data_IF_436227158383
#
_entry.id   IF_436227158383
#
_cell.length_a   1.000
_cell.length_b   1.000
_cell.length_c   1.000
_cell.angle_alpha   90.00
_cell.angle_beta   90.00
_cell.angle_gamma   90.00
#
_symmetry.space_group_name_H-M   'P 1'
#
loop_
_entity.id
_entity.type
_entity.pdbx_description
1 polymer ?
#
# COMPACT_ATOMS: atom_id res chain seq x y z
N UNK A 1 -9.40 -13.28 -11.25
CA UNK A 1 -8.36 -14.29 -11.88
C UNK A 1 -7.74 -14.64 -12.94
N UNK A 2 -8.32 -14.92 -13.83
CA UNK A 2 -8.39 -15.22 -14.89
C UNK A 2 -7.86 -13.61 -15.63
N UNK A 3 -8.10 -12.97 -15.89
CA UNK A 3 -7.70 -11.80 -16.16
C UNK A 3 -5.69 -11.48 -15.28
N UNK A 4 -5.89 -11.65 -14.36
CA UNK A 4 -4.74 -11.64 -13.76
C UNK A 4 -3.51 -13.14 -14.43
N UNK A 5 -4.42 -13.61 -14.20
CA UNK A 5 -2.95 -15.11 -15.13
C UNK A 5 -2.76 -15.05 -16.54
N UNK A 6 -3.68 -14.18 -16.76
CA UNK A 6 -3.08 -13.79 -18.99
C UNK A 6 -2.80 -12.90 -18.92
N UNK A 7 -2.02 -12.00 -17.30
CA UNK A 7 -1.23 -10.83 -17.77
C UNK A 7 0.00 -11.34 -17.17
N UNK A 8 0.24 -12.32 -16.49
CA UNK A 8 1.40 -13.44 -16.08
C UNK A 8 1.92 -14.09 -17.44
N UNK A 9 0.99 -14.69 -18.08
CA UNK A 9 1.69 -15.14 -19.55
C UNK A 9 1.40 -13.96 -20.49
N UNK A 10 1.76 -12.76 -20.28
CA UNK A 10 1.65 -11.90 -21.45
C UNK A 10 0.66 -11.51 -22.51
N UNK A 11 -0.56 -12.17 -22.46
CA UNK A 11 -1.50 -11.74 -22.97
C UNK A 11 -2.08 -10.55 -22.91
N UNK A 12 -2.01 -9.24 -23.44
CA UNK A 12 -2.46 -8.27 -22.38
C UNK A 12 -3.50 -8.17 -23.27
N UNK A 13 -4.24 -8.44 -24.11
CA UNK A 13 -5.24 -8.23 -24.83
C UNK A 13 -6.79 -8.62 -24.27
N UNK A 14 -6.12 -10.47 -23.78
CA UNK A 14 -6.67 -11.29 -23.39
C UNK A 14 -7.41 -10.53 -21.86
N UNK A 15 -6.39 -10.77 -21.03
CA UNK A 15 -6.31 -9.78 -19.83
C UNK A 15 -7.38 -8.72 -19.47
N UNK A 16 -7.46 -8.15 -20.67
CA UNK A 16 -8.20 -6.99 -20.67
C UNK A 16 -9.76 -7.09 -20.75
N UNK A 17 -9.95 -8.21 -22.27
CA UNK A 17 -10.81 -8.30 -22.14
C UNK A 17 -11.60 -9.49 -21.38
N UNK A 18 -11.16 -10.40 -20.29
CA UNK A 18 -11.71 -10.91 -19.14
C UNK A 18 -11.92 -10.06 -18.46
N UNK A 19 -11.05 -9.06 -17.82
CA UNK A 19 -11.28 -8.20 -16.99
C UNK A 19 -12.59 -7.30 -17.21
N UNK A 20 -12.90 -6.82 -18.82
CA UNK A 20 -13.95 -5.82 -19.16
C UNK A 20 -14.98 -6.58 -18.46
N UNK A 21 -15.24 -7.92 -19.03
CA UNK A 21 -16.26 -9.05 -18.64
C UNK A 21 -16.39 -9.19 -17.30
N UNK A 22 -15.53 -9.32 -16.23
CA UNK A 22 -15.79 -9.76 -14.62
C UNK A 22 -15.90 -8.00 -14.23
N UNK A 23 -15.25 -7.05 -14.67
CA UNK A 23 -16.18 -5.72 -14.50
C UNK A 23 -17.41 -4.86 -14.13
N UNK A 24 -18.29 -5.53 -15.68
CA UNK A 24 -19.57 -5.54 -16.17
C UNK A 24 -20.29 -6.39 -14.94
N UNK A 25 -20.30 -7.66 -14.69
CA UNK A 25 -20.73 -8.48 -14.22
C UNK A 25 -20.76 -8.25 -12.62
N UNK A 26 -19.55 -7.82 -11.84
CA UNK A 26 -19.41 -7.66 -10.78
C UNK A 26 -20.07 -6.05 -10.57
N UNK A 27 -20.41 -4.98 -11.22
CA UNK A 27 -21.21 -4.03 -11.27
C UNK A 27 -22.65 -3.85 -11.52
N UNK A 28 -23.02 -4.94 -12.40
CA UNK A 28 -24.52 -5.59 -12.79
C UNK A 28 -24.63 -5.89 -11.04
N UNK A 29 -24.00 -6.58 -9.96
CA UNK A 29 -24.13 -7.13 -8.90
C UNK A 29 -24.34 -5.77 -8.08
N UNK A 30 -23.56 -5.05 -8.04
CA UNK A 30 -23.20 -4.21 -7.07
C UNK A 30 -25.25 -3.06 -7.32
N UNK A 31 -25.26 -2.94 -8.31
CA UNK A 31 -26.26 -2.05 -8.85
C UNK A 31 -27.58 -3.06 -8.20
N UNK A 32 -28.01 -4.14 -8.64
CA UNK A 32 -28.99 -4.94 -7.94
C UNK A 32 -29.03 -5.12 -6.39
N UNK A 33 -28.01 -5.15 -5.60
CA UNK A 33 -27.64 -5.02 -4.15
C UNK A 33 -27.98 -3.61 -3.63
N UNK A 34 -27.83 -2.45 -4.03
CA UNK A 34 -27.78 -0.91 -4.19
C UNK A 34 -29.55 -1.16 -3.87
N UNK A 35 -29.81 -1.26 -5.50
CA UNK A 35 -31.57 -1.53 -5.73
C UNK A 35 -32.45 -2.01 -4.80
N UNK A 36 -31.96 -3.41 -4.27
CA UNK A 36 -32.84 -4.28 -3.38
C UNK A 36 -32.56 -3.80 -1.96
N UNK A 37 -31.39 -2.92 -1.81
CA UNK A 37 -31.34 -1.93 -0.24
C UNK A 37 -32.57 -1.29 -0.47
N UNK A 38 -32.38 -0.09 -1.52
CA UNK A 38 -33.99 1.01 -1.23
C UNK A 38 -34.79 0.30 -1.31
N UNK A 39 -34.89 -0.81 -1.79
CA UNK A 39 -36.62 -1.29 -1.67
C UNK A 39 -37.18 -2.10 0.02
N UNK A 40 -36.05 -2.06 0.55
CA UNK A 40 -36.25 -2.14 2.31
C UNK A 40 -36.66 -3.92 2.44
N UNK A 41 -36.27 -4.35 1.70
CA UNK A 41 -35.94 -5.85 1.45
C UNK A 41 -34.17 -6.12 2.65
N UNK A 42 -34.87 -5.71 3.91
CA UNK A 42 -33.88 -5.28 5.09
C UNK A 42 -33.47 -6.93 5.71
N UNK A 43 -33.79 -8.26 5.03
CA UNK A 43 -33.12 -9.25 5.97
C UNK A 43 -31.93 -9.89 4.92
N UNK A 44 -30.85 -9.40 5.04
CA UNK A 44 -29.82 -10.31 4.38
C UNK A 44 -29.15 -11.14 5.08
N UNK A 45 -29.71 -11.38 6.16
CA UNK A 45 -29.84 -12.91 6.87
C UNK A 45 -30.25 -14.03 6.29
N UNK A 46 -29.26 -15.05 5.56
CA UNK A 46 -29.56 -15.82 5.24
C UNK A 46 -30.45 -16.62 4.12
N UNK A 47 -31.07 -15.85 3.43
CA UNK A 47 -32.55 -16.28 2.63
C UNK A 47 -31.15 -16.54 0.77
N UNK A 48 -31.25 -18.05 0.80
CA UNK A 48 -30.27 -18.36 -0.93
C UNK A 48 -30.62 -17.90 -1.67
N UNK A 49 -32.27 -17.61 -2.23
CA UNK A 49 -32.42 -17.57 -3.36
C UNK A 49 -33.34 -16.46 -3.63
N UNK A 50 -32.77 -14.93 -3.59
CA UNK A 50 -33.39 -13.89 -4.34
C UNK A 50 -32.81 -13.85 -5.76
N UNK A 51 -33.57 -14.21 -6.74
CA UNK A 51 -33.71 -13.47 -7.77
C UNK A 51 -34.17 -12.64 -8.11
N UNK A 52 -33.52 -11.71 -9.31
CA UNK A 52 -34.21 -10.43 -10.23
C UNK A 52 -35.18 -10.96 -10.88
N UNK A 53 -36.41 -10.02 -11.43
CA UNK A 53 -37.66 -10.35 -12.10
C UNK A 53 -36.86 -11.01 -13.28
N UNK A 54 -36.08 -10.44 -14.12
CA UNK A 54 -35.15 -11.10 -15.25
C UNK A 54 -34.19 -12.90 -14.87
N UNK A 55 -34.48 -12.91 -13.71
CA UNK A 55 -34.13 -14.50 -13.18
C UNK A 55 -32.47 -14.27 -12.98
N UNK A 56 -31.81 -12.97 -12.70
CA UNK A 56 -30.49 -12.63 -12.12
C UNK A 56 -30.35 -13.50 -10.65
N UNK A 57 -29.17 -14.22 -10.42
CA UNK A 57 -28.95 -14.74 -8.73
C UNK A 57 -28.31 -13.65 -8.71
N UNK A 58 -28.78 -12.98 -7.36
CA UNK A 58 -28.52 -11.94 -6.15
C UNK A 58 -27.38 -12.61 -5.70
N UNK A 59 -25.90 -12.28 -5.97
CA UNK A 59 -25.06 -12.78 -4.98
C UNK A 59 -24.40 -11.87 -3.39
N UNK A 60 -24.05 -12.95 -3.11
CA UNK A 60 -23.92 -12.17 -1.39
C UNK A 60 -23.08 -11.24 -1.33
N UNK A 61 -23.21 -9.90 -0.34
CA UNK A 61 -22.91 -8.79 -0.40
C UNK A 61 -20.87 -9.12 -0.20
N UNK A 62 -20.65 -10.22 1.29
CA UNK A 62 -19.49 -10.17 0.57
C UNK A 62 -18.86 -10.87 -0.13
N UNK A 63 -18.86 -11.55 -1.81
CA UNK A 63 -18.92 -11.83 -2.82
C UNK A 63 -18.31 -10.72 -3.93
N UNK A 64 -19.23 -9.86 -3.84
CA UNK A 64 -19.67 -8.80 -4.45
C UNK A 64 -18.32 -7.30 -4.34
N UNK A 65 -18.49 -7.37 -2.83
CA UNK A 65 -17.11 -6.99 -2.44
C UNK A 65 -16.25 -6.85 -2.84
N UNK A 66 -15.74 -8.52 -2.78
CA UNK A 66 -14.32 -9.64 -3.28
C UNK A 66 -14.26 -8.85 -4.33
N UNK A 67 -15.27 -9.13 -5.28
CA UNK A 67 -14.76 -9.36 -6.76
C UNK A 67 -14.63 -7.69 -7.10
N UNK A 68 -15.40 -6.65 -6.50
CA UNK A 68 -15.10 -5.05 -6.56
C UNK A 68 -13.87 -5.11 -6.63
N UNK A 69 -13.13 -5.66 -5.58
CA UNK A 69 -11.58 -5.31 -5.12
C UNK A 69 -10.84 -5.99 -6.01
N UNK A 70 -10.92 -7.17 -6.55
CA UNK A 70 -10.38 -7.47 -7.57
C UNK A 70 -10.20 -6.56 -8.83
N UNK A 71 -11.33 -6.13 -9.49
CA UNK A 71 -11.67 -5.63 -10.58
C UNK A 71 -10.86 -4.10 -10.70
N UNK A 72 -11.14 -3.62 -9.21
CA UNK A 72 -10.38 -2.07 -8.81
C UNK A 72 -9.19 -2.33 -8.72
N UNK A 73 -8.62 -3.17 -8.20
CA UNK A 73 -7.05 -3.50 -8.53
C UNK A 73 -6.29 -3.92 -9.74
N UNK A 74 -7.35 -4.75 -10.43
CA UNK A 74 -6.69 -4.67 -11.58
C UNK A 74 -6.75 -3.62 -12.51
N UNK A 75 -7.86 -2.97 -12.67
CA UNK A 75 -7.93 -1.66 -13.36
C UNK A 75 -6.64 -0.72 -12.75
N UNK A 76 -6.52 -0.17 -11.62
CA UNK A 76 -5.64 0.77 -10.68
C UNK A 76 -3.91 0.11 -11.53
N UNK A 77 -3.81 -1.36 -11.84
CA UNK A 77 -2.35 -1.29 -12.08
C UNK A 77 -2.14 -1.78 -13.88
N UNK A 78 -3.61 -2.05 -14.14
CA UNK A 78 -3.27 -2.89 -15.38
C UNK A 78 -4.36 -1.91 -16.21
N UNK A 79 -4.87 -1.32 -15.96
CA UNK A 79 -6.18 -0.17 -16.88
C UNK A 79 -5.27 0.61 -17.92
N UNK A 80 -6.00 1.22 -19.18
CA UNK A 80 -5.47 2.36 -19.40
C UNK A 80 -6.30 3.13 -18.89
N UNK A 81 -5.32 4.87 -18.84
CA UNK A 81 -5.64 5.67 -18.09
C UNK A 81 -7.20 6.05 -17.19
N UNK A 82 -8.20 6.09 -18.24
CA UNK A 82 -9.60 5.95 -18.15
C UNK A 82 -10.62 4.84 -17.14
N UNK A 83 -9.87 3.54 -17.15
CA UNK A 83 -10.17 2.30 -16.65
C UNK A 83 -9.30 2.88 -15.03
N UNK A 84 -8.29 3.30 -15.14
CA UNK A 84 -7.80 3.75 -13.75
C UNK A 84 -8.20 5.00 -12.85
N UNK A 85 -8.66 6.07 -13.67
CA UNK A 85 -9.93 6.91 -13.11
C UNK A 85 -11.25 6.67 -12.67
N UNK A 86 -11.19 5.66 -13.14
CA UNK A 86 -13.21 4.71 -13.37
C UNK A 86 -12.66 3.58 -11.85
N UNK A 87 -11.86 3.06 -11.52
CA UNK A 87 -11.57 2.39 -10.60
C UNK A 87 -11.15 3.56 -9.18
N UNK A 88 -10.59 4.39 -9.59
CA UNK A 88 -10.58 5.30 -8.10
C UNK A 88 -11.76 5.79 -7.42
N UNK A 89 -12.68 6.27 -8.85
CA UNK A 89 -14.39 5.96 -8.19
C UNK A 89 -14.71 4.83 -7.74
N UNK A 90 -14.84 3.80 -8.04
CA UNK A 90 -15.31 2.47 -7.93
C UNK A 90 -14.56 2.10 -6.61
N UNK A 91 -13.43 2.72 -6.12
CA UNK A 91 -13.66 2.72 -4.31
C UNK A 91 -14.46 3.38 -3.81
N UNK A 92 -15.14 4.67 -3.82
CA UNK A 92 -16.35 4.76 -3.44
C UNK A 92 -17.12 4.09 -2.92
N UNK A 93 -17.90 3.32 -4.26
CA UNK A 93 -18.92 2.43 -4.10
C UNK A 93 -18.08 1.42 -3.00
N UNK A 94 -16.99 0.66 -3.25
CA UNK A 94 -16.18 -0.42 -2.11
C UNK A 94 -16.07 0.10 -0.63
N UNK A 95 -16.24 1.43 -0.33
CA UNK A 95 -16.13 2.52 0.78
C UNK A 95 -18.03 2.03 1.64
N UNK A 96 -18.40 2.56 0.42
CA UNK A 96 -20.04 2.58 1.22
C UNK A 96 -20.25 0.98 0.87
N UNK A 97 -20.09 0.26 0.31
CA UNK A 97 -20.77 -1.05 0.76
C UNK A 97 -19.72 -2.21 1.88
N UNK A 98 -18.66 -1.65 2.33
CA UNK A 98 -17.89 -1.98 3.07
C UNK A 98 -18.12 -1.20 4.48
N UNK A 99 -18.53 -0.23 4.36
CA UNK A 99 -19.37 0.29 5.68
C UNK A 99 -20.28 -0.27 6.17
N UNK A 100 -21.15 -0.74 5.18
CA UNK A 100 -23.18 -1.55 5.77
C UNK A 100 -22.61 -2.69 6.29
N UNK A 101 -21.80 -3.20 5.52
CA UNK A 101 -20.94 -4.52 6.51
C UNK A 101 -20.59 -4.70 7.75
N UNK A 102 -19.57 -3.72 7.70
CA UNK A 102 -18.88 -3.74 9.26
C UNK A 102 -20.49 -3.33 10.20
N UNK A 103 -21.04 -2.16 9.79
CA UNK A 103 -22.30 -1.63 10.67
C UNK A 103 -22.83 -2.99 10.58
N UNK A 104 -23.14 -3.78 10.30
CA UNK A 104 -24.30 -4.95 10.13
C UNK A 104 -23.71 -6.23 11.37
N UNK A 105 -22.19 -5.99 11.47
CA UNK A 105 -21.84 -6.95 11.98
C UNK A 105 -21.26 -6.63 13.69
N UNK A 106 -22.08 -5.45 14.37
CA UNK A 106 -22.01 -4.91 15.54
C UNK A 106 -22.20 -5.78 16.71
N UNK A 107 -22.66 -6.67 16.55
CA UNK A 107 -22.84 -8.42 17.74
C UNK A 107 -21.80 -8.87 17.96
N UNK A 108 -21.58 -9.40 19.17
CA UNK A 108 -20.50 -10.16 19.73
C UNK A 108 -20.37 -11.21 19.40
N UNK A 109 -19.20 -11.49 18.89
CA UNK A 109 -18.53 -12.78 18.25
C UNK A 109 -18.84 -13.94 19.09
N UNK A 110 -20.29 -14.52 18.98
CA UNK A 110 -20.76 -15.97 19.81
C UNK A 110 -19.88 -16.73 20.57
N UNK A 111 -19.26 -16.61 21.18
CA UNK A 111 -18.44 -17.45 21.76
C UNK A 111 -18.45 -19.05 21.41
N UNK A 112 -19.83 -19.61 21.07
CA UNK A 112 -19.70 -20.51 20.61
C UNK A 112 -20.49 -20.84 18.67
N UNK A 113 -19.65 -19.60 18.27
CA UNK A 113 -19.47 -19.51 17.06
C UNK A 113 -18.73 -20.70 16.76
N UNK A 114 -19.40 -21.79 15.31
CA UNK A 114 -19.01 -22.56 14.43
C UNK A 114 -17.20 -21.96 13.72
N UNK A 115 -16.70 -22.44 13.74
CA UNK A 115 -15.75 -22.48 12.59
C UNK A 115 -15.70 -21.64 11.82
N UNK A 116 -16.55 -22.51 10.70
CA UNK A 116 -16.71 -21.76 9.64
C UNK A 116 -17.54 -21.12 9.28
N UNK A 117 -18.43 -20.10 9.88
CA UNK A 117 -18.97 -19.54 10.50
C UNK A 117 -17.99 -17.98 10.24
N UNK A 118 -17.01 -18.00 11.68
CA UNK A 118 -15.73 -17.57 12.16
C UNK A 118 -15.24 -17.39 10.98
N UNK A 119 -14.57 -18.26 10.00
CA UNK A 119 -13.69 -18.05 9.13
C UNK A 119 -14.73 -17.22 7.54
N UNK A 120 -16.21 -16.65 8.03
CA UNK A 120 -16.58 -16.20 6.43
C UNK A 120 -16.54 -14.71 7.76
N UNK A 121 -16.70 -14.36 9.03
CA UNK A 121 -16.76 -13.32 9.49
C UNK A 121 -15.20 -12.80 9.33
N UNK A 122 -14.74 -13.45 9.97
CA UNK A 122 -13.28 -12.91 9.70
C UNK A 122 -12.61 -12.38 8.46
N UNK A 123 -12.82 -13.61 7.73
CA UNK A 123 -12.76 -12.90 6.52
C UNK A 123 -13.18 -11.75 5.55
N UNK A 124 -14.36 -11.41 5.80
CA UNK A 124 -15.01 -10.17 5.69
C UNK A 124 -14.23 -9.08 6.73
N UNK A 125 -14.34 -9.29 7.89
CA UNK A 125 -13.18 -7.61 8.46
C UNK A 125 -11.90 -7.62 7.74
N UNK A 126 -11.24 -8.43 7.52
CA UNK A 126 -10.08 -8.44 6.83
C UNK A 126 -10.16 -7.71 5.79
N UNK A 127 -11.03 -8.43 4.58
CA UNK A 127 -11.24 -7.26 3.21
C UNK A 127 -11.87 -6.24 3.35
N UNK A 128 -12.90 -5.96 4.42
CA UNK A 128 -13.27 -4.48 4.43
C UNK A 128 -11.91 -3.70 4.65
N UNK A 129 -11.34 -4.01 5.83
CA UNK A 129 -9.87 -3.48 6.50
C UNK A 129 -8.67 -3.33 5.40
N UNK A 130 -8.73 -4.50 4.12
CA UNK A 130 -7.96 -4.18 3.32
C UNK A 130 -7.83 -3.03 2.34
N UNK A 131 -8.96 -2.86 2.16
CA UNK A 131 -9.64 -1.60 1.26
C UNK A 131 -9.52 -0.31 2.14
N UNK A 132 -9.76 -0.29 3.46
CA UNK A 132 -9.79 0.86 4.13
C UNK A 132 -8.14 1.65 4.17
N UNK A 133 -7.12 0.15 4.01
CA UNK A 133 -5.82 0.62 3.99
C UNK A 133 -5.58 1.61 2.82
N UNK A 134 -6.40 1.69 1.86
CA UNK A 134 -6.45 3.32 0.73
C UNK A 134 -4.88 3.22 0.23
N UNK A 135 -4.76 2.00 -0.82
CA UNK A 135 -3.50 2.00 -1.61
C UNK A 135 -3.79 3.16 -2.74
N UNK A 136 -4.76 3.16 -3.40
CA UNK A 136 -5.52 4.80 -3.94
C UNK A 136 -4.64 5.81 -3.30
N UNK A 137 -4.94 6.38 -1.91
CA UNK A 137 -4.25 7.16 -1.73
C UNK A 137 -3.07 7.42 -1.54
N UNK A 138 -2.41 6.13 -1.21
CA UNK A 138 -0.58 5.99 -0.97
C UNK A 138 -0.48 6.52 -2.82
N UNK A 139 -0.41 5.90 -3.79
CA UNK A 139 0.16 4.85 -4.94
C UNK A 139 -0.03 6.73 -5.53
N UNK A 140 -1.27 7.31 -5.60
CA UNK A 140 -1.93 8.58 -6.64
C UNK A 140 -1.74 9.58 -6.03
N UNK A 141 -1.81 9.85 -4.78
CA UNK A 141 -2.63 10.88 -4.32
C UNK A 141 -3.57 10.97 -4.13
N UNK A 142 -4.43 10.09 -4.25
CA UNK A 142 -5.87 10.28 -4.01
C UNK A 142 -6.51 10.50 -2.98
N UNK A 143 -7.50 11.76 -2.46
CA UNK A 143 -8.35 11.46 -1.27
C UNK A 143 -9.35 10.23 -0.92
N UNK A 144 -8.76 9.80 0.34
CA UNK A 144 -9.22 8.44 0.74
C UNK A 144 -11.13 8.86 0.44
N UNK A 145 -11.52 7.84 0.35
CA UNK A 145 -13.01 8.05 -0.12
C UNK A 145 -13.79 7.94 1.47
N UNK A 146 -13.43 7.37 2.51
CA UNK A 146 -13.71 7.28 3.95
C UNK A 146 -12.49 7.33 4.91
N UNK A 147 -12.76 8.19 5.94
CA UNK A 147 -11.76 8.36 7.04
C UNK A 147 -11.84 7.29 8.01
N UNK A 148 -10.80 6.99 8.32
CA UNK A 148 -10.45 5.73 9.48
C UNK A 148 -11.72 6.05 10.59
N UNK A 149 -11.37 7.45 11.28
CA UNK A 149 -12.18 8.04 12.85
C UNK A 149 -13.99 8.00 11.88
N UNK A 150 -14.59 7.77 11.04
CA UNK A 150 -15.73 7.88 10.62
C UNK A 150 -16.57 6.55 10.33
N UNK A 151 -15.31 4.97 10.51
CA UNK A 151 -16.07 3.52 10.77
C UNK A 151 -15.32 2.92 11.72
N UNK A 152 -16.65 1.65 12.35
CA UNK A 152 -16.18 1.19 13.89
C UNK A 152 -15.88 -0.11 12.93
N UNK A 153 -14.35 -0.20 12.86
CA UNK A 153 -13.67 -1.28 12.67
C UNK A 153 -13.09 -1.57 13.37
N UNK A 154 -13.28 -3.09 13.41
CA UNK A 154 -12.64 -4.12 14.61
C UNK A 154 -11.35 -4.33 14.12
N UNK A 155 -10.18 -4.28 14.71
CA UNK A 155 -8.98 -5.20 14.22
C UNK A 155 -9.19 -6.62 13.83
N UNK A 156 -8.64 -7.36 12.88
CA UNK A 156 -9.00 -8.92 12.90
C UNK A 156 -8.29 -9.60 14.10
N UNK A 157 -8.34 -11.10 13.72
CA UNK A 157 -8.16 -11.81 14.49
C UNK A 157 -6.56 -11.54 14.55
N UNK A 158 -5.31 -12.75 15.47
CA UNK A 158 -4.00 -13.01 15.58
C UNK A 158 -3.83 -13.69 14.55
N UNK A 159 -2.77 -13.72 14.19
CA UNK A 159 -2.45 -14.45 12.46
C UNK A 159 -2.53 -15.89 12.92
N UNK A 160 -2.29 -16.50 14.61
CA UNK A 160 -1.94 -17.98 14.92
C UNK A 160 -3.78 -18.43 14.88
N UNK A 161 -5.13 -17.90 15.05
CA UNK A 161 -6.24 -17.78 14.78
C UNK A 161 -6.17 -17.90 13.31
N UNK A 162 -5.89 -16.98 12.51
CA UNK A 162 -6.35 -16.79 11.31
C UNK A 162 -5.52 -18.52 10.41
N UNK A 163 -4.54 -18.88 10.75
CA UNK A 163 -3.50 -19.34 10.00
C UNK A 163 -3.93 -20.96 10.36
N UNK A 164 -4.80 -21.01 11.16
CA UNK A 164 -5.24 -22.27 11.79
C UNK A 164 -5.69 -23.58 10.75
N UNK A 165 -5.11 -24.75 10.66
CA UNK A 165 -5.23 -25.36 9.38
C UNK A 165 -6.49 -26.09 9.55
N UNK A 166 -7.10 -26.64 10.91
CA UNK A 166 -8.23 -27.04 11.37
C UNK A 166 -9.12 -26.23 12.73
N UNK A 167 -10.22 -26.76 12.22
CA UNK A 167 -11.54 -26.21 13.64
C UNK A 167 -10.40 -25.94 15.05
N UNK A 168 -9.95 -27.37 15.33
CA UNK A 168 -9.23 -27.96 16.87
C UNK A 168 -8.39 -27.17 16.80
N UNK A 169 -7.52 -26.95 15.84
CA UNK A 169 -6.00 -25.83 15.90
C UNK A 169 -6.63 -24.32 16.06
N UNK A 170 -8.05 -23.81 15.51
CA UNK A 170 -8.60 -22.70 15.65
C UNK A 170 -8.90 -22.31 16.94
N UNK A 171 -10.09 -23.66 17.64
CA UNK A 171 -10.00 -23.35 18.81
C UNK A 171 -9.08 -23.45 20.32
N UNK A 172 -7.62 -23.79 19.89
CA UNK A 172 -6.66 -24.20 20.85
C UNK A 172 -5.84 -22.18 20.12
N UNK A 173 -6.16 -21.76 19.39
CA UNK A 173 -5.13 -20.13 19.09
C UNK A 173 -6.25 -19.26 20.15
N UNK A 174 -7.36 -19.69 19.58
CA UNK A 174 -8.71 -18.53 19.71
C UNK A 174 -8.35 -18.10 21.13
N UNK A 175 -8.02 -16.71 21.42
CA UNK A 175 -8.49 -16.17 22.32
C UNK A 175 -9.59 -15.55 23.01
N UNK A 176 -10.36 -15.66 24.25
CA UNK A 176 -11.39 -14.54 24.40
C UNK A 176 -11.20 -13.52 24.82
N UNK A 177 -11.01 -12.69 23.68
CA UNK A 177 -10.28 -11.06 23.65
C UNK A 177 -11.44 -10.22 23.25
N UNK A 178 -12.18 -9.27 23.55
CA UNK A 178 -12.62 -8.02 23.62
C UNK A 178 -12.13 -7.70 21.66
N UNK A 179 -12.33 -7.77 20.60
CA UNK A 179 -11.89 -6.91 19.56
C UNK A 179 -11.27 -5.22 19.97
N UNK A 180 -10.63 -4.96 19.63
CA UNK A 180 -10.37 -3.99 19.79
C UNK A 180 -10.40 -3.22 18.52
N UNK A 181 -11.00 -1.42 18.65
CA UNK A 181 -11.11 -0.78 17.58
C UNK A 181 -10.04 -0.54 16.72
N UNK A 182 -9.65 -0.72 15.43
CA UNK A 182 -8.89 0.22 14.99
C UNK A 182 -8.48 1.63 15.19
N UNK A 183 -9.29 2.73 15.88
CA UNK A 183 -9.74 3.84 16.22
C UNK A 183 -8.77 3.85 17.23
N UNK A 184 -9.18 2.57 18.11
CA UNK A 184 -8.54 2.87 19.54
C UNK A 184 -6.96 2.78 19.69
N UNK A 185 -7.25 1.37 18.90
CA UNK A 185 -5.58 0.79 18.71
C UNK A 185 -4.67 1.91 18.01
N UNK A 186 -4.62 2.87 17.11
CA UNK A 186 -3.84 4.08 16.74
C UNK A 186 -4.01 4.97 17.20
N UNK A 187 -5.09 5.36 18.22
CA UNK A 187 -4.59 6.06 19.32
C UNK A 187 -4.01 6.04 20.63
N UNK A 188 -4.47 4.50 20.76
CA UNK A 188 -3.33 4.43 22.24
C UNK A 188 -1.90 4.55 21.42
N UNK A 189 -1.41 4.04 20.34
CA UNK A 189 -0.52 3.69 19.74
C UNK A 189 0.50 5.26 19.82
N UNK A 190 -0.31 6.52 19.19
CA UNK A 190 -0.05 7.96 19.08
C UNK A 190 -0.17 8.35 20.40
N UNK A 191 -0.90 8.18 21.33
CA UNK A 191 -1.01 8.73 22.97
C UNK A 191 -0.11 8.09 23.62
N UNK A 192 -0.12 7.04 24.13
CA UNK A 192 0.62 6.10 25.06
C UNK A 192 1.55 5.99 24.91
N UNK A 193 2.72 6.09 26.04
CA UNK A 193 4.30 5.65 26.03
C UNK A 193 4.45 4.24 26.44
N UNK A 194 3.46 3.54 26.62
CA UNK A 194 3.60 2.23 26.72
C UNK A 194 4.44 1.41 25.62
N UNK A 195 4.83 0.09 25.49
CA UNK A 195 4.84 -0.79 24.44
C UNK A 195 3.19 -1.43 24.34
N UNK A 196 3.09 -1.27 22.98
CA UNK A 196 1.69 -1.65 22.70
C UNK A 196 1.73 -3.01 22.02
N UNK A 197 0.86 -4.03 22.46
CA UNK A 197 1.05 -5.65 22.08
C UNK A 197 0.39 -6.15 20.42
N UNK A 198 1.18 -5.03 20.17
CA UNK A 198 0.81 -5.06 17.89
C UNK A 198 1.83 -6.38 17.71
N UNK A 199 3.21 -6.62 18.57
CA UNK A 199 3.75 -7.63 17.64
C UNK A 199 3.42 -9.17 17.50
N UNK A 200 2.02 -9.61 17.96
CA UNK A 200 1.61 -10.89 17.64
C UNK A 200 1.12 -10.86 16.46
N UNK A 201 0.65 -9.80 15.61
CA UNK A 201 0.02 -9.63 14.33
C UNK A 201 0.85 -8.91 13.67
N UNK A 202 1.37 -9.40 12.32
CA UNK A 202 1.82 -8.71 11.05
C UNK A 202 1.16 -7.91 10.37
N UNK A 203 -0.35 -8.60 10.42
CA UNK A 203 -1.48 -8.09 9.55
C UNK A 203 -1.89 -6.57 10.17
N UNK A 204 -2.12 -6.88 11.68
CA UNK A 204 -2.69 -5.81 12.34
C UNK A 204 -1.69 -4.32 12.33
N UNK A 205 -0.07 -4.78 12.11
CA UNK A 205 0.43 -3.71 12.19
C UNK A 205 0.46 -3.16 10.65
N UNK A 206 0.25 -4.02 9.45
CA UNK A 206 0.05 -3.26 8.21
C UNK A 206 -1.46 -2.41 8.11
N UNK A 207 -2.00 -2.63 8.66
CA UNK A 207 -2.99 -1.92 9.12
C UNK A 207 -2.92 -0.55 9.62
N UNK A 208 -2.17 -0.96 10.78
CA UNK A 208 -1.88 0.28 11.57
C UNK A 208 -1.37 1.51 10.77
N UNK A 209 0.01 0.93 9.78
CA UNK A 209 0.99 1.71 9.48
C UNK A 209 0.37 2.40 8.02
N UNK A 210 -1.13 1.68 7.41
CA UNK A 210 -1.99 2.24 6.66
C UNK A 210 -2.88 3.17 6.75
N UNK A 211 -2.97 3.08 7.93
CA UNK A 211 -4.10 4.55 8.83
C UNK A 211 -3.00 5.11 9.33
N UNK A 212 -1.83 4.81 9.57
CA UNK A 212 -1.28 6.59 10.46
C UNK A 212 -0.61 6.82 8.50
N UNK A 213 0.04 6.40 7.44
CA UNK A 213 -0.06 7.23 6.39
C UNK A 213 -1.13 8.06 6.02
N UNK A 214 -3.00 7.13 6.13
CA UNK A 214 -3.76 7.98 5.87
C UNK A 214 -4.06 9.52 6.64
N UNK A 215 -3.64 9.22 8.16
CA UNK A 215 -3.78 10.12 8.98
C UNK A 215 -2.50 11.48 8.75
N UNK A 216 -0.94 11.02 8.43
CA UNK A 216 -0.42 11.84 7.81
C UNK A 216 -0.83 12.75 6.69
N UNK A 217 -1.85 11.99 5.53
CA UNK A 217 -1.91 12.59 4.34
C UNK A 217 -2.89 13.56 4.87
N UNK A 218 -3.80 13.43 5.76
CA UNK A 218 -4.95 14.28 5.68
C UNK A 218 -4.39 15.45 6.66
N UNK A 219 -3.02 15.15 7.67
CA UNK A 219 -3.26 16.56 8.07
C UNK A 219 -2.28 17.42 7.24
N UNK A 220 -1.61 16.86 6.26
CA UNK A 220 -1.05 17.53 5.30
C UNK A 220 -1.84 18.20 4.22
N UNK A 221 -3.07 17.48 4.18
CA UNK A 221 -4.00 18.51 3.26
C UNK A 221 -4.96 19.68 4.32
N UNK A 222 -5.13 19.01 5.70
CA UNK A 222 -5.83 20.25 6.44
C UNK A 222 -5.01 21.21 6.80
N UNK A 223 -3.84 20.86 6.36
CA UNK A 223 -3.00 22.97 6.80
C UNK A 223 -2.69 23.66 5.63
N UNK A 224 -4.42 24.17 5.64
CA UNK A 224 -4.58 25.80 5.05
C UNK A 224 -3.48 26.26 4.89
N UNK A 225 -2.91 27.19 6.46
CA UNK A 225 -1.27 27.17 6.68
C UNK A 225 -0.24 26.76 6.43
N UNK A 226 0.33 26.83 5.04
CA UNK A 226 1.84 26.06 4.28
C UNK A 226 2.24 26.06 5.45
N UNK A 227 2.83 27.27 6.96
CA UNK A 227 3.73 27.62 8.20
C UNK A 227 3.08 26.42 9.19
N UNK A 228 2.30 26.00 9.55
CA UNK A 228 2.33 25.01 10.57
C UNK A 228 2.89 23.64 10.64
N UNK A 229 3.63 23.69 11.46
CA UNK A 229 4.13 21.98 11.10
C UNK A 229 3.65 20.73 11.46
N UNK A 230 3.52 20.07 10.76
CA UNK A 230 2.83 18.77 11.35
C UNK A 230 3.69 18.43 12.76
N UNK A 231 2.78 18.37 13.65
CA UNK A 231 3.42 17.26 15.39
C UNK A 231 3.87 15.95 14.63
N UNK A 232 5.14 16.12 14.29
CA UNK A 232 5.66 14.49 13.92
C UNK A 232 5.68 13.90 15.23
N UNK A 233 6.14 14.49 16.59
CA UNK A 233 6.18 13.70 17.58
C UNK A 233 5.69 12.55 17.80
N UNK A 234 3.77 12.51 17.87
CA UNK A 234 3.34 10.97 18.46
C UNK A 234 3.98 10.22 17.10
N UNK A 235 3.44 11.08 15.48
CA UNK A 235 3.76 9.62 14.80
C UNK A 235 5.30 8.96 14.64
N UNK A 236 5.89 9.83 14.99
CA UNK A 236 7.41 9.19 14.76
C UNK A 236 7.64 8.38 15.79
N UNK A 237 7.36 8.73 17.59
CA UNK A 237 7.19 7.51 18.48
C UNK A 237 6.38 6.01 18.31
N UNK A 238 4.78 6.41 17.36
CA UNK A 238 4.21 5.55 16.76
C UNK A 238 5.74 4.36 16.08
N UNK A 239 5.97 5.03 15.13
CA UNK A 239 6.53 4.31 14.29
C UNK A 239 7.94 3.59 14.55
N UNK A 240 8.58 4.48 15.49
CA UNK A 240 9.68 3.59 16.48
C UNK A 240 8.99 2.10 17.11
N UNK A 241 8.22 2.41 17.79
CA UNK A 241 7.37 1.40 18.67
C UNK A 241 6.92 0.38 17.95
N UNK A 242 6.14 0.49 16.30
CA UNK A 242 6.44 -0.96 15.60
C UNK A 242 7.31 -1.29 15.00
N UNK A 243 8.58 -0.67 14.46
CA UNK A 243 9.93 -1.15 14.10
C UNK A 243 9.86 -1.70 15.61
N UNK A 244 10.35 -1.43 16.74
CA UNK A 244 10.99 -1.70 18.38
C UNK A 244 10.24 -3.26 18.43
N UNK A 245 8.84 -3.07 17.70
CA UNK A 245 8.14 -4.26 18.36
C UNK A 245 7.96 -5.30 17.26
N UNK A 246 8.42 -5.26 16.35
CA UNK A 246 8.92 -6.16 14.67
C UNK A 246 9.80 -7.43 15.53
N UNK A 247 9.13 -8.66 16.52
CA UNK A 247 10.04 -9.51 17.07
C UNK A 247 11.09 -10.79 15.97
N UNK A 248 10.65 -10.48 15.00
CA UNK A 248 11.17 -11.57 13.71
C UNK A 248 11.90 -11.20 12.85
N UNK A 249 12.95 -11.35 12.45
CA UNK A 249 13.98 -11.03 11.23
C UNK A 249 14.06 -10.23 10.42
N UNK A 250 15.31 -9.55 10.46
CA UNK A 250 15.19 -8.32 9.04
C UNK A 250 15.42 -9.18 8.18
N UNK A 251 14.53 -8.38 7.32
CA UNK A 251 14.59 -8.12 5.68
C UNK A 251 15.89 -8.88 5.08
N UNK A 252 16.91 -8.74 5.61
CA UNK A 252 18.54 -8.95 5.60
C UNK A 252 18.17 -10.51 5.60
N UNK A 253 17.85 -11.10 6.67
CA UNK A 253 17.71 -12.78 6.79
C UNK A 253 17.07 -13.48 6.43
N UNK A 254 15.29 -12.83 6.14
CA UNK A 254 14.55 -13.79 5.27
C UNK A 254 14.81 -14.09 4.09
N UNK A 255 14.60 -15.57 3.87
CA UNK A 255 14.70 -15.81 2.69
C UNK A 255 13.23 -15.16 1.63
N UNK A 256 13.77 -15.08 0.79
CA UNK A 256 12.00 -14.36 -0.31
C UNK A 256 11.06 -15.78 -0.33
N UNK A 257 11.21 -17.03 -0.48
CA UNK A 257 10.32 -17.67 -0.54
C UNK A 257 9.92 -18.58 0.73
N UNK A 258 9.49 -17.24 1.97
CA UNK A 258 9.44 -18.03 3.08
C UNK A 258 7.87 -17.31 2.78
N UNK A 259 6.73 -18.49 3.14
CA UNK A 259 5.53 -17.72 3.14
C UNK A 259 4.78 -16.35 3.94
N UNK A 260 5.76 -16.16 5.07
CA UNK A 260 5.42 -15.24 5.68
C UNK A 260 6.18 -13.81 5.14
N UNK A 261 6.87 -14.09 4.36
CA UNK A 261 7.99 -13.05 3.58
C UNK A 261 7.19 -11.54 3.18
N UNK A 262 6.11 -12.01 2.27
CA UNK A 262 4.83 -10.86 1.83
C UNK A 262 4.80 -10.02 3.03
N UNK A 263 4.36 -10.63 3.93
CA UNK A 263 3.91 -9.61 4.84
C UNK A 263 4.82 -8.84 5.69
N UNK A 264 6.03 -9.42 5.70
CA UNK A 264 6.83 -8.59 6.46
C UNK A 264 7.62 -7.79 5.63
N UNK A 265 7.81 -7.99 4.41
CA UNK A 265 8.23 -6.69 3.25
C UNK A 265 7.16 -5.56 3.29
N UNK A 266 6.14 -5.95 2.90
CA UNK A 266 4.93 -5.07 3.10
C UNK A 266 4.93 -3.97 4.22
N UNK A 267 4.86 -4.79 5.67
CA UNK A 267 4.83 -3.78 6.85
C UNK A 267 6.30 -2.94 6.81
N UNK A 268 7.45 -3.74 6.48
CA UNK A 268 8.42 -2.72 6.15
C UNK A 268 8.99 -1.97 5.22
N UNK A 269 7.88 -1.89 4.05
CA UNK A 269 7.78 -1.12 3.18
C UNK A 269 6.98 0.13 3.58
N UNK A 270 6.29 -0.02 4.07
CA UNK A 270 5.39 0.65 4.34
C UNK A 270 6.01 1.76 5.93
N UNK A 271 6.35 0.83 6.63
CA UNK A 271 7.02 1.69 8.09
C UNK A 271 8.12 2.81 7.15
N UNK A 272 9.24 2.61 6.45
CA UNK A 272 9.80 3.53 5.61
C UNK A 272 8.69 4.72 4.68
N UNK A 273 8.40 3.77 4.11
CA UNK A 273 7.18 5.15 3.18
C UNK A 273 6.39 6.08 4.36
N UNK A 274 5.53 5.77 5.58
CA UNK A 274 5.33 6.88 6.64
C UNK A 274 6.47 7.77 7.06
N UNK A 275 7.47 6.90 7.33
CA UNK A 275 8.57 7.81 7.77
C UNK A 275 8.94 9.04 6.67
N UNK A 276 9.07 8.46 5.75
CA UNK A 276 8.96 9.22 3.95
C UNK A 276 7.79 10.27 4.05
N UNK A 277 6.58 9.89 4.25
CA UNK A 277 5.44 10.96 3.82
C UNK A 277 5.74 11.50 5.39
N UNK A 278 6.07 11.51 6.17
CA UNK A 278 6.31 12.58 7.81
C UNK A 278 7.08 13.84 7.48
N UNK A 279 8.34 13.45 6.88
CA UNK A 279 9.14 14.53 6.22
C UNK A 279 8.99 15.23 5.23
N UNK A 280 8.49 14.33 4.14
CA UNK A 280 8.28 15.28 2.77
C UNK A 280 6.63 15.21 2.33
N UNK A 281 6.22 16.22 1.19
CA UNK A 281 4.85 15.96 0.81
C UNK A 281 5.41 15.74 -0.49
N UNK A 282 5.29 14.34 -0.94
CA UNK A 282 5.21 14.03 -2.29
C UNK A 282 3.64 14.25 -3.31
N UNK A 283 2.87 14.57 -3.17
CA UNK A 283 1.70 14.65 -3.23
C UNK A 283 1.29 15.03 -5.16
N UNK A 284 2.22 16.67 -5.39
CA UNK A 284 2.28 16.58 -6.66
C UNK A 284 2.58 15.61 -7.57
N UNK A 285 4.19 14.81 -7.23
CA UNK A 285 4.82 13.83 -8.20
C UNK A 285 3.83 13.11 -7.85
N UNK A 286 3.24 12.21 -6.84
CA UNK A 286 2.78 10.95 -7.29
C UNK A 286 0.90 11.12 -7.97
N UNK A 287 0.48 12.55 -7.53
CA UNK A 287 -0.75 12.51 -8.55
C UNK A 287 -0.85 12.48 -9.73
N UNK A 288 0.36 12.62 -10.57
CA UNK A 288 0.78 12.72 -11.61
C UNK A 288 0.25 11.01 -12.58
N UNK A 289 0.44 10.39 -11.70
CA UNK A 289 0.64 8.53 -12.20
C UNK A 289 -1.26 8.48 -12.29
N UNK A 290 -1.67 9.10 -11.94
CA UNK A 290 -3.10 9.08 -12.92
C UNK A 290 -3.12 9.57 -13.96
N UNK A 291 -2.38 10.27 -14.89
CA UNK A 291 -2.08 10.82 -16.11
C UNK A 291 -1.78 9.59 -17.14
N UNK A 292 -1.00 8.35 -16.49
CA UNK A 292 -0.46 7.36 -17.22
C UNK A 292 0.40 7.69 -18.56
N UNK A 293 0.94 8.65 -18.47
CA UNK A 293 1.49 9.14 -19.20
C UNK A 293 3.17 9.70 -19.00
N UNK A 294 3.92 8.61 -19.50
CA UNK A 294 5.34 9.29 -19.11
C UNK A 294 6.27 10.16 -18.83
N UNK A 295 5.81 11.34 -20.17
CA UNK A 295 6.29 12.54 -20.29
C UNK A 295 5.90 13.39 -19.27
N UNK A 296 4.61 13.32 -18.72
CA UNK A 296 3.98 13.89 -17.53
C UNK A 296 4.63 13.49 -16.10
N UNK A 297 4.52 12.42 -16.12
CA UNK A 297 5.46 11.94 -14.64
C UNK A 297 6.46 12.27 -14.79
N UNK A 298 7.77 12.42 -15.57
CA UNK A 298 9.00 12.43 -16.01
C UNK A 298 8.83 14.29 -15.61
N UNK A 299 8.06 14.99 -15.96
CA UNK A 299 8.30 16.44 -15.68
C UNK A 299 7.82 16.56 -14.10
N UNK A 300 6.56 15.82 -13.70
CA UNK A 300 6.68 15.73 -12.53
C UNK A 300 7.77 15.45 -11.90
N UNK A 301 8.64 13.73 -11.99
CA UNK A 301 9.78 13.99 -11.34
C UNK A 301 10.06 15.02 -10.88
N UNK A 302 10.96 15.66 -12.31
CA UNK A 302 11.85 16.72 -12.59
C UNK A 302 11.44 17.91 -11.88
N UNK A 303 10.28 18.34 -11.50
CA UNK A 303 10.00 19.74 -10.50
C UNK A 303 10.00 18.89 -9.23
N UNK A 304 10.06 17.98 -9.16
CA UNK A 304 10.38 17.18 -7.72
C UNK A 304 9.08 17.88 -6.24
N UNK A 305 9.78 17.81 -5.11
CA UNK A 305 8.90 18.50 -4.04
C UNK A 305 10.04 19.15 -3.36
N UNK A 306 9.99 19.98 -2.16
CA UNK A 306 10.95 20.22 -1.10
C UNK A 306 11.16 19.36 -0.21
N UNK A 307 12.18 19.34 0.36
CA UNK A 307 12.68 18.90 1.29
C UNK A 307 14.03 19.89 1.81
N UNK A 308 13.57 19.88 2.97
CA UNK A 308 14.37 20.49 4.00
C UNK A 308 15.85 19.91 4.55
N UNK A 309 16.65 20.30 4.70
CA UNK A 309 17.77 19.33 5.06
C UNK A 309 17.63 19.75 6.24
N UNK A 310 17.89 18.49 7.29
CA UNK A 310 17.42 17.79 8.92
C UNK A 310 17.61 16.65 9.14
N UNK A 311 18.40 16.26 10.38
CA UNK A 311 18.58 14.84 10.65
C UNK A 311 17.15 14.05 10.36
N UNK A 312 16.09 14.46 10.24
CA UNK A 312 15.01 13.64 10.09
C UNK A 312 14.77 13.40 8.23
N UNK A 313 15.50 14.62 7.56
CA UNK A 313 15.10 13.97 6.31
C UNK A 313 16.54 12.87 5.87
N UNK A 314 17.64 13.01 6.83
CA UNK A 314 18.99 12.24 6.65
C UNK A 314 18.34 10.44 6.93
N UNK A 315 17.34 10.24 7.89
CA UNK A 315 16.88 9.13 8.77
C UNK A 315 15.73 8.72 7.30
N UNK A 316 14.71 9.54 7.11
CA UNK A 316 14.01 9.34 6.01
C UNK A 316 14.83 8.28 4.85
N UNK A 317 16.22 9.46 4.50
CA UNK A 317 17.00 9.17 2.94
C UNK A 317 17.48 7.72 3.27
N UNK A 318 17.65 7.09 4.68
CA UNK A 318 18.34 6.01 5.17
C UNK A 318 17.27 5.08 5.02
N UNK A 319 16.30 5.16 5.26
CA UNK A 319 14.67 4.52 5.20
C UNK A 319 14.96 4.46 3.59
N UNK A 320 14.81 5.20 2.68
CA UNK A 320 15.08 5.13 1.28
C UNK A 320 15.71 4.20 0.65
N UNK A 321 16.70 4.32 1.09
CA UNK A 321 18.12 3.60 1.17
C UNK A 321 18.10 1.80 1.38
N UNK A 322 17.50 1.64 2.49
CA UNK A 322 16.85 0.32 3.06
C UNK A 322 16.05 -0.55 1.98
N UNK A 323 14.70 0.46 1.53
CA UNK A 323 13.82 0.19 0.44
C UNK A 323 14.99 -0.41 -0.59
N UNK A 324 15.72 0.28 -1.28
CA UNK A 324 16.76 0.18 -2.67
C UNK A 324 17.39 -1.01 -2.14
N UNK A 325 18.28 -1.38 -1.09
CA UNK A 325 18.91 -2.31 -0.42
C UNK A 325 17.62 -3.86 -0.39
N UNK A 326 16.59 -3.74 0.04
CA UNK A 326 15.25 -4.73 0.00
C UNK A 326 15.15 -5.11 -1.68
N UNK A 327 15.00 -4.15 -2.20
CA UNK A 327 14.91 -4.69 -3.55
C UNK A 327 16.13 -5.17 -4.57
N UNK A 328 17.32 -4.83 -4.69
CA UNK A 328 18.28 -5.45 -4.84
C UNK A 328 18.31 -7.47 -4.67
N UNK A 329 18.10 -7.43 -3.07
CA UNK A 329 18.19 -8.54 -2.61
C UNK A 329 16.94 -9.91 -3.45
N UNK A 330 15.68 -9.07 -3.55
CA UNK A 330 14.62 -9.94 -4.34
C UNK A 330 14.83 -10.23 -5.75
N UNK A 331 15.67 -9.43 -6.46
CA UNK A 331 15.92 -9.68 -8.02
C UNK A 331 14.66 -10.00 -8.94
N UNK A 332 14.77 -10.98 -9.64
CA UNK A 332 13.90 -11.09 -10.61
C UNK A 332 13.07 -12.35 -10.04
N UNK A 333 12.94 -13.23 -8.81
CA UNK A 333 13.31 -14.33 -7.88
C UNK A 333 11.49 -14.23 -7.66
N UNK A 334 10.54 -13.01 -7.60
CA UNK A 334 9.29 -13.29 -7.00
C UNK A 334 8.73 -11.45 -7.40
N UNK A 335 8.31 -11.19 -8.68
CA UNK A 335 7.35 -10.11 -9.09
C UNK A 335 6.44 -10.60 -9.85
N UNK A 336 6.06 -12.59 -9.67
CA UNK A 336 4.79 -13.06 -9.75
C UNK A 336 3.89 -13.14 -8.52
N UNK A 337 3.01 -12.57 -8.14
CA UNK A 337 2.24 -12.41 -7.18
C UNK A 337 1.00 -10.88 -6.86
N UNK A 338 0.23 -11.00 -7.19
CA UNK A 338 -0.47 -9.30 -6.70
C UNK A 338 -0.23 -9.23 -5.12
N UNK A 339 0.25 -9.69 -3.91
CA UNK A 339 0.64 -9.31 -3.12
C UNK A 339 2.19 -8.79 -2.69
N UNK A 340 2.94 -8.74 -3.87
CA UNK A 340 3.90 -7.84 -4.08
C UNK A 340 3.98 -6.62 -4.78
N UNK A 341 2.73 -6.04 -5.18
CA UNK A 341 2.36 -5.07 -5.11
C UNK A 341 2.86 -3.65 -4.83
N UNK A 342 2.21 -4.21 -3.92
CA UNK A 342 2.23 -2.78 -2.77
C UNK A 342 3.74 -2.28 -2.30
N UNK A 343 4.54 -3.46 -2.09
CA UNK A 343 6.02 -3.46 -2.09
C UNK A 343 6.54 -2.74 -2.89
N UNK A 344 6.09 -3.05 -4.35
CA UNK A 344 6.71 -2.21 -5.62
C UNK A 344 6.73 -0.72 -5.77
N UNK A 345 5.70 -0.62 -5.33
CA UNK A 345 5.11 0.77 -5.57
C UNK A 345 5.49 1.32 -4.59
N UNK A 346 5.71 0.75 -3.19
CA UNK A 346 6.17 1.97 -2.00
C UNK A 346 7.44 1.91 -1.70
N UNK A 347 8.36 1.17 -2.60
CA UNK A 347 9.80 1.04 -3.15
C UNK A 347 10.05 2.28 -4.20
N UNK A 348 9.15 2.09 -4.87
CA UNK A 348 9.39 3.41 -6.30
C UNK A 348 9.12 4.67 -5.62
N UNK A 349 8.35 4.97 -4.74
CA UNK A 349 7.78 6.28 -3.64
C UNK A 349 9.44 6.39 -3.23
N UNK A 350 10.01 5.44 -2.29
CA UNK A 350 11.13 5.58 -1.33
C UNK A 350 11.92 6.08 -2.42
N UNK A 351 12.06 5.34 -3.60
CA UNK A 351 13.22 5.75 -4.99
C UNK A 351 13.03 7.21 -5.11
N UNK A 352 11.93 7.61 -5.40
CA UNK A 352 11.56 9.07 -5.93
C UNK A 352 12.50 9.68 -4.78
N UNK A 353 11.77 9.83 -3.68
CA UNK A 353 12.48 10.48 -2.16
C UNK A 353 13.95 10.27 -2.25
N UNK A 354 14.25 9.30 -2.17
CA UNK A 354 15.82 9.21 -2.43
C UNK A 354 16.53 9.59 -3.11
N UNK A 355 16.38 10.32 -4.63
CA UNK A 355 16.83 10.61 -5.89
C UNK A 355 16.74 11.99 -5.50
N UNK A 356 15.70 13.09 -4.58
CA UNK A 356 15.16 14.21 -4.45
C UNK A 356 16.27 14.64 -3.03
N UNK A 357 16.25 13.71 -2.49
CA UNK A 357 17.36 14.09 -1.22
C UNK A 357 18.68 13.82 -1.22
N UNK A 358 19.45 13.19 -2.21
CA UNK A 358 20.78 13.40 -2.87
C UNK A 358 20.12 14.40 -3.84
N UNK A 359 19.46 15.31 -4.62
CA UNK A 359 19.60 16.44 -5.45
C UNK A 359 19.63 17.25 -4.81
N UNK A 360 19.00 17.45 -3.52
CA UNK A 360 18.56 18.36 -2.23
C UNK A 360 20.60 18.90 -1.90
N UNK A 361 21.20 17.44 -2.01
CA UNK A 361 22.70 17.60 -1.40
C UNK A 361 23.91 17.96 -2.09
N UNK A 362 23.11 17.74 -3.34
CA UNK A 362 24.00 18.45 -4.74
C UNK A 362 24.52 19.70 -4.50
N UNK A 363 25.93 19.96 -4.23
CA UNK A 363 26.31 21.47 -4.33
C UNK A 363 26.62 21.60 -2.97
N UNK A 364 26.38 20.52 -1.83
CA UNK A 364 26.94 20.98 -0.54
C UNK A 364 28.07 20.40 -0.24
N UNK A 365 29.29 21.23 0.76
CA UNK A 365 30.56 20.51 0.58
C UNK A 365 30.51 19.24 1.75
N UNK A 366 31.16 18.66 1.29
CA UNK A 366 30.85 17.01 2.34
C UNK A 366 31.52 17.79 3.61
N UNK A 367 32.44 18.19 3.94
CA UNK A 367 32.76 18.86 5.11
C UNK A 367 31.71 19.64 5.81
N UNK A 368 30.76 20.32 5.51
CA UNK A 368 29.66 20.06 6.64
C UNK A 368 28.43 19.76 6.63
N UNK A 369 28.43 18.32 6.02
CA UNK A 369 27.57 16.89 6.18
C UNK A 369 27.86 16.88 7.73
N UNK A 370 26.96 16.56 8.24
CA UNK A 370 26.62 16.14 9.85
C UNK A 370 27.11 14.34 9.23
N UNK A 371 27.31 13.84 10.55
CA UNK A 371 27.47 12.18 10.40
C UNK A 371 26.54 11.40 10.06
N UNK A 372 24.94 11.64 10.37
CA UNK A 372 24.08 11.39 9.67
C UNK A 372 23.97 11.66 8.34
N UNK A 373 24.35 12.31 7.53
CA UNK A 373 23.91 12.91 6.07
C UNK A 373 25.22 11.95 5.60
N UNK A 374 26.54 11.68 5.97
CA UNK A 374 27.85 10.84 5.64
C UNK A 374 27.49 9.86 5.63
N UNK A 375 26.76 8.54 6.69
CA UNK A 375 26.27 7.57 6.83
C UNK A 375 25.41 7.10 6.03
N UNK A 376 24.67 7.90 5.69
CA UNK A 376 23.47 7.90 4.44
C UNK A 376 24.25 7.66 3.27
N UNK A 377 24.64 9.09 2.70
CA UNK A 377 25.82 8.91 1.79
C UNK A 377 26.13 7.54 1.36
N UNK A 378 27.21 7.14 2.43
CA UNK A 378 28.17 5.81 2.14
C UNK A 378 27.16 4.53 1.76
N UNK A 379 26.14 5.06 2.46
CA UNK A 379 24.88 3.59 2.54
C UNK A 379 24.48 3.36 1.21
N UNK A 380 24.38 4.37 0.68
CA UNK A 380 23.31 4.69 -1.27
C UNK A 380 24.72 4.47 -1.58
N UNK A 381 25.98 4.87 -1.17
CA UNK A 381 27.11 4.40 -2.51
C UNK A 381 27.44 2.92 -2.25
N UNK A 382 27.48 2.27 -1.09
CA UNK A 382 27.45 0.92 -1.33
C UNK A 382 26.50 0.61 -2.01
N UNK A 383 25.08 0.64 -1.43
CA UNK A 383 24.23 -0.01 -2.58
C UNK A 383 24.01 -0.09 -3.52
N UNK A 384 24.31 1.36 -4.50
CA UNK A 384 24.98 1.34 -5.76
C UNK A 384 25.94 0.51 -6.30
N UNK A 385 27.07 0.44 -5.85
CA UNK A 385 27.97 -0.24 -6.34
C UNK A 385 27.81 -2.01 -6.50
N UNK A 386 26.39 -1.88 -5.86
CA UNK A 386 25.83 -3.40 -5.87
C UNK A 386 25.11 -3.81 -7.40
N UNK A 387 25.27 -3.07 -8.03
CA UNK A 387 24.57 -2.50 -9.14
C UNK A 387 25.32 -2.38 -10.67
N UNK A 388 25.40 -3.12 -11.55
CA UNK A 388 26.08 -3.04 -12.74
C UNK A 388 25.87 -2.06 -13.50
N UNK A 389 26.52 -0.64 -13.01
CA UNK A 389 25.75 0.44 -13.93
C UNK A 389 27.09 0.68 -15.01
N UNK A 390 26.43 1.23 -16.44
CA UNK A 390 27.09 1.31 -17.46
C UNK A 390 28.57 2.32 -16.84
N UNK A 391 29.76 2.63 -17.58
CA UNK A 391 30.89 3.19 -17.34
C UNK A 391 30.51 4.80 -17.97
N UNK A 392 29.29 5.08 -18.39
CA UNK A 392 28.92 6.49 -18.81
C UNK A 392 28.01 6.78 -17.90
N UNK A 393 27.25 6.08 -17.30
CA UNK A 393 25.96 6.28 -16.27
C UNK A 393 27.14 6.28 -14.40
N UNK A 394 28.13 5.59 -14.25
CA UNK A 394 29.08 5.60 -12.90
C UNK A 394 29.55 6.79 -12.93
N UNK A 395 29.77 7.72 -14.16
CA UNK A 395 30.20 8.97 -14.25
C UNK A 395 29.55 10.20 -13.75
N UNK A 396 28.45 9.52 -13.37
CA UNK A 396 27.13 10.66 -13.21
C UNK A 396 27.27 11.29 -11.70
N UNK A 397 26.08 12.29 -11.52
CA UNK A 397 25.75 12.37 -10.14
C UNK A 397 25.48 11.48 -9.36
N UNK A 398 25.27 10.67 -8.04
CA UNK A 398 25.05 9.91 -7.20
C UNK A 398 23.21 9.85 -7.33
N UNK A 399 22.21 11.02 -7.54
CA UNK A 399 21.12 11.25 -7.89
C UNK A 399 21.00 10.42 -9.45
N UNK A 400 21.17 10.85 -9.88
CA UNK A 400 21.54 9.69 -11.30
C UNK A 400 22.01 8.43 -11.60
N UNK A 401 22.65 7.78 -10.35
CA UNK A 401 23.22 6.86 -10.46
C UNK A 401 22.33 5.74 -9.69
N UNK A 402 21.28 6.10 -8.64
CA UNK A 402 20.30 5.80 -7.83
C UNK A 402 19.12 5.90 -9.09
N UNK A 403 18.55 6.49 -10.18
CA UNK A 403 17.67 6.56 -10.95
C UNK A 403 18.23 5.26 -11.61
N UNK A 404 19.33 5.50 -12.61
CA UNK A 404 19.63 4.19 -13.38
C UNK A 404 19.81 2.87 -13.17
N UNK A 405 20.39 2.87 -11.36
CA UNK A 405 20.00 1.53 -10.97
C UNK A 405 18.47 1.07 -10.88
N UNK A 406 17.76 2.13 -10.12
CA UNK A 406 16.53 1.75 -10.11
C UNK A 406 15.79 1.11 -11.41
N UNK A 407 16.15 1.63 -12.79
CA UNK A 407 15.48 0.99 -13.80
C UNK A 407 16.01 -0.03 -14.28
N UNK A 408 17.17 -0.42 -13.98
CA UNK A 408 17.68 -1.90 -14.00
C UNK A 408 17.34 -2.63 -13.44
N UNK A 409 16.92 -2.43 -11.97
CA UNK A 409 15.89 -3.70 -11.21
C UNK A 409 14.71 -3.48 -11.50
N UNK A 410 13.74 -2.63 -11.37
CA UNK A 410 12.41 -2.38 -12.27
C UNK A 410 11.93 -2.94 -13.34
N UNK A 411 13.02 -2.61 -14.55
CA UNK A 411 13.11 -3.85 -15.52
C UNK A 411 12.53 -4.68 -15.68
N UNK A 412 13.28 -5.49 -14.80
CA UNK A 412 13.16 -7.19 -14.42
C UNK A 412 12.03 -7.16 -13.92
N UNK A 413 11.05 -6.67 -13.30
CA UNK A 413 9.78 -7.19 -12.55
C UNK A 413 9.08 -6.37 -13.38
N UNK A 414 8.73 -6.33 -14.64
CA UNK A 414 7.61 -5.22 -15.77
C UNK A 414 6.31 -6.34 -15.82
N UNK A 415 5.51 -6.53 -15.47
CA UNK A 415 4.67 -7.03 -15.59
C UNK A 415 3.23 -6.39 -15.69
N UNK A 416 3.19 -5.19 -14.76
CA UNK A 416 1.87 -4.43 -15.00
C UNK A 416 2.32 -2.88 -15.50
N UNK A 417 1.07 -2.61 -16.34
CA UNK A 417 1.20 -1.27 -16.84
C UNK A 417 1.66 0.26 -16.52
N UNK A 418 1.00 -0.27 -15.21
CA UNK A 418 1.33 1.56 -14.60
C UNK A 418 2.83 1.04 -14.06
N UNK A 419 3.95 -0.32 -13.82
CA UNK A 419 5.03 0.14 -13.29
C UNK A 419 5.68 0.09 -15.15
N UNK A 420 5.15 -0.31 -15.98
CA UNK A 420 5.74 0.04 -17.25
C UNK A 420 5.82 2.11 -17.73
N UNK A 421 4.89 2.40 -17.53
CA UNK A 421 4.85 3.85 -17.69
C UNK A 421 5.37 4.43 -16.70
N UNK A 422 5.94 3.94 -15.51
CA UNK A 422 6.45 4.51 -13.94
C UNK A 422 8.06 4.64 -14.67
N UNK A 423 8.69 2.89 -15.12
CA UNK A 423 9.71 2.96 -15.49
C UNK A 423 10.35 3.97 -16.77
N UNK A 424 9.34 3.91 -17.41
CA UNK A 424 9.59 4.58 -18.97
C UNK A 424 9.86 6.15 -18.26
N UNK A 425 8.83 6.56 -17.26
CA UNK A 425 9.20 7.99 -16.62
C UNK A 425 10.56 7.98 -15.68
N UNK A 426 10.79 7.16 -15.30
CA UNK A 426 12.14 7.40 -14.47
C UNK A 426 13.42 7.19 -15.73
N UNK A 427 13.06 6.82 -16.98
CA UNK A 427 14.30 6.39 -17.91
C UNK A 427 13.82 7.55 -18.49
N UNK A 428 12.76 8.70 -18.88
CA UNK A 428 12.28 10.27 -19.45
C UNK A 428 13.63 10.97 -18.64
N UNK A 429 13.28 11.15 -17.25
CA UNK A 429 14.40 12.34 -16.60
C UNK A 429 15.08 11.52 -16.10
N UNK A 430 15.63 9.71 -16.32
CA UNK A 430 17.64 10.02 -15.62
C UNK A 430 18.04 10.38 -16.38
N UNK A 431 18.00 10.70 -17.98
CA UNK A 431 18.57 10.79 -19.39
C UNK A 431 18.05 12.21 -19.30
N UNK A 432 17.33 12.95 -19.44
CA UNK A 432 17.40 14.31 -19.46
C UNK A 432 18.55 15.30 -18.91
N UNK A 433 19.32 15.71 -19.79
CA UNK A 433 20.07 16.76 -18.94
C UNK A 433 19.25 17.86 -18.56
N UNK A 434 19.62 18.00 -17.14
CA UNK A 434 19.34 19.24 -16.35
C UNK A 434 19.90 20.02 -17.32
N UNK A 435 19.00 21.03 -17.97
CA UNK A 435 19.22 22.50 -18.16
C UNK A 435 20.03 23.40 -17.28
N UNK A 436 21.55 23.92 -17.34
CA UNK A 436 22.45 24.04 -16.49
C UNK A 436 21.84 25.47 -15.94
#
# INVERSE_FOLDING_TARGET
>A
MAACGARYLRKAELALNLHKVARKVTLGQVFVIEESMLIGLASLTMAPQIRTPDGLRIEQPPSVILALLIVTGFSLWNGPADACREAILDNVLLAELSCLETNLEEDHMDPEISWETWVEKETMIRYCVLYFLSLVNIVFDATPPIRYSGVQLSLPCAEAEWTAPSAQDWARNRRPRARISLKDAVDDLLNSSAPTPISDSPFTAIIILHTLLQKIWYRRQGSWDKNRPLDAGPFRNALDKLESAADSGSESTMSPHNARASLAYNFHSLLRLARIHLCASMGNCLAAYKTHDASKISQAIAIGFPIERSIESSKAALSATQSFAALLKFGTVHTSGSGTLHYIFNTFHSMIYLIKWLESMEGIAAITWTEHESQTISSIESTVKEVELRPEQAKLSLSRRVAFACLIIFKAANTWDLQTVLVKALHEYATKSRAD
#
